data_IF_042245298067
#
_entry.id   IF_042245298067
#
_cell.length_a   1.000
_cell.length_b   1.000
_cell.length_c   1.000
_cell.angle_alpha   90.00
_cell.angle_beta   90.00
_cell.angle_gamma   90.00
#
_symmetry.space_group_name_H-M   'P 1'
#
loop_
_entity.id
_entity.type
_entity.pdbx_description
1 polymer ?
#
# COMPACT_ATOMS: atom_id res chain seq x y z
N UNK A 1 3.49 26.38 -10.15
CA UNK A 1 2.00 25.79 -9.57
C UNK A 1 2.37 24.60 -8.99
N UNK A 2 2.11 24.04 -7.78
CA UNK A 2 2.01 23.51 -7.14
C UNK A 2 1.44 21.87 -7.37
N UNK A 3 1.60 21.02 -7.44
CA UNK A 3 0.86 19.95 -7.63
C UNK A 3 1.29 18.35 -6.66
N UNK A 4 0.13 17.53 -6.23
CA UNK A 4 0.37 16.85 -4.81
C UNK A 4 0.04 15.43 -5.86
N UNK A 5 0.76 14.62 -5.78
CA UNK A 5 0.22 12.81 -6.11
C UNK A 5 0.64 12.33 -4.56
N UNK A 6 -0.44 11.34 -4.38
CA UNK A 6 -0.03 10.32 -3.53
C UNK A 6 0.28 8.84 -3.93
N UNK A 7 1.34 8.36 -3.48
CA UNK A 7 1.94 6.99 -3.26
C UNK A 7 1.24 6.34 -2.25
N UNK A 8 0.88 4.72 -2.36
CA UNK A 8 1.29 3.93 -1.17
C UNK A 8 2.43 3.70 -1.33
N UNK A 9 2.59 3.00 -0.27
CA UNK A 9 4.15 2.53 0.35
C UNK A 9 4.14 0.63 0.91
N UNK A 10 3.23 -0.03 0.59
CA UNK A 10 2.73 -1.38 0.75
C UNK A 10 4.04 -1.78 0.00
N UNK A 11 4.63 -1.50 -1.11
CA UNK A 11 5.66 -2.65 -1.56
C UNK A 11 6.95 -2.51 -0.35
N UNK A 12 7.34 -0.94 0.05
CA UNK A 12 8.34 -0.70 1.18
C UNK A 12 8.33 -1.47 2.28
N UNK A 13 7.10 -1.70 2.70
CA UNK A 13 6.84 -2.02 4.52
C UNK A 13 6.35 -3.39 3.84
N UNK A 14 6.45 -4.18 3.02
CA UNK A 14 6.34 -5.53 2.92
C UNK A 14 7.46 -5.82 2.56
N UNK A 15 8.71 -5.37 2.30
CA UNK A 15 10.14 -5.49 2.19
C UNK A 15 10.79 -5.63 3.14
N UNK A 16 10.59 -4.16 4.35
CA UNK A 16 10.78 -4.11 5.14
C UNK A 16 10.58 -5.04 6.48
N UNK A 17 9.46 -5.47 6.40
CA UNK A 17 8.93 -6.39 7.73
C UNK A 17 9.72 -8.03 7.16
N UNK A 18 9.46 -8.14 5.64
CA UNK A 18 9.82 -9.45 4.76
C UNK A 18 8.68 -10.46 4.84
N UNK A 19 7.52 -9.83 4.57
CA UNK A 19 6.54 -10.26 4.52
C UNK A 19 6.07 -10.25 2.80
N UNK A 20 5.62 -11.62 2.48
CA UNK A 20 5.32 -11.52 1.27
C UNK A 20 3.99 -11.01 0.49
N UNK A 21 3.60 -10.83 -1.08
CA UNK A 21 2.81 -10.49 -0.96
C UNK A 21 1.47 -11.46 -0.82
N UNK A 22 2.38 -12.92 -1.24
CA UNK A 22 1.07 -13.69 -1.19
C UNK A 22 0.33 -14.11 0.45
N UNK A 23 1.08 -13.97 1.78
CA UNK A 23 0.70 -14.07 3.14
C UNK A 23 -0.25 -12.36 2.90
N UNK A 24 -0.13 -11.59 2.34
CA UNK A 24 -1.09 -10.01 2.54
C UNK A 24 -2.42 -10.69 1.52
N UNK A 25 -2.20 -11.06 0.24
CA UNK A 25 -3.35 -12.04 0.05
C UNK A 25 -4.19 -12.65 0.56
N UNK A 26 -3.67 -13.62 0.96
CA UNK A 26 -4.65 -14.45 1.84
C UNK A 26 -5.02 -13.63 3.56
N UNK A 27 -4.26 -13.01 3.60
CA UNK A 27 -4.72 -12.52 5.38
C UNK A 27 -5.98 -11.19 4.56
N UNK A 28 -5.84 -11.09 3.41
CA UNK A 28 -6.78 -9.62 3.13
C UNK A 28 -8.07 -10.74 2.22
N UNK A 29 -7.95 -11.76 1.80
CA UNK A 29 -8.79 -12.49 0.69
C UNK A 29 -9.16 -11.92 -0.33
N UNK A 30 -8.06 -11.38 -0.99
CA UNK A 30 -7.67 -10.73 -1.71
C UNK A 30 -6.86 -11.82 -2.97
N UNK A 31 -6.42 -11.33 -3.94
CA UNK A 31 -5.66 -12.33 -5.12
C UNK A 31 -4.43 -11.71 -5.22
N UNK A 32 -3.50 -12.38 -5.48
CA UNK A 32 -2.04 -11.94 -5.50
C UNK A 32 -2.02 -11.05 -6.62
N UNK A 33 -2.65 -10.70 -7.40
CA UNK A 33 -2.69 -9.79 -8.71
C UNK A 33 -3.11 -8.39 -7.78
N UNK A 34 -4.22 -8.23 -7.11
CA UNK A 34 -4.66 -7.04 -6.65
C UNK A 34 -3.47 -6.72 -5.91
N UNK A 35 -2.99 -7.47 -5.29
CA UNK A 35 -1.57 -7.13 -3.91
C UNK A 35 -0.59 -6.51 -5.04
N UNK A 36 -0.05 -7.04 -5.81
CA UNK A 36 0.67 -6.81 -7.25
C UNK A 36 0.44 -5.47 -7.74
N UNK A 37 -0.34 -4.98 -8.21
CA UNK A 37 -1.10 -3.50 -8.80
C UNK A 37 -0.97 -2.67 -7.49
N UNK A 38 -1.28 -3.05 -6.09
CA UNK A 38 -1.41 -2.42 -5.09
C UNK A 38 0.41 -1.53 -5.38
N UNK A 39 0.60 -2.45 -5.39
CA UNK A 39 2.32 -2.23 -4.83
C UNK A 39 3.14 -1.70 -6.16
N UNK A 40 2.60 -1.63 -7.03
CA UNK A 40 2.89 -0.73 -8.25
C UNK A 40 2.39 0.78 -8.20
N UNK A 41 1.18 0.77 -7.31
CA UNK A 41 0.48 1.73 -8.16
C UNK A 41 0.09 1.73 -9.22
N UNK A 42 -0.48 0.91 -9.46
CA UNK A 42 -1.36 0.93 -10.92
C UNK A 42 -2.82 0.89 -10.17
N UNK A 43 -3.14 0.31 -9.17
CA UNK A 43 -4.47 0.67 -8.48
C UNK A 43 -4.33 1.21 -6.74
N UNK A 44 -5.49 1.43 -6.17
CA UNK A 44 -5.09 1.56 -5.02
C UNK A 44 -5.93 0.72 -4.40
N UNK A 45 -5.77 0.49 -3.17
CA UNK A 45 -6.74 -0.24 -2.24
C UNK A 45 -8.09 0.33 -1.11
N UNK A 46 -9.39 0.23 -1.10
CA UNK A 46 -10.34 0.48 -0.50
C UNK A 46 -9.73 1.19 0.81
N UNK A 47 -10.94 2.24 1.50
CA UNK A 47 -10.17 2.84 3.42
C UNK A 47 -10.34 1.89 4.02
N UNK A 48 -11.45 0.36 3.91
CA UNK A 48 -11.46 -0.51 4.73
C UNK A 48 -10.33 -1.61 4.53
N UNK A 49 -10.20 -1.59 3.06
CA UNK A 49 -8.98 -2.11 2.98
C UNK A 49 -7.56 -1.79 3.67
N UNK A 50 -7.09 -0.41 3.39
CA UNK A 50 -6.08 -0.05 4.13
C UNK A 50 -6.13 -0.41 5.64
N UNK A 51 -7.10 -0.02 6.17
CA UNK A 51 -7.58 -0.27 7.53
C UNK A 51 -6.39 -1.87 7.90
N UNK A 52 -7.18 -2.85 7.32
CA UNK A 52 -6.51 -4.11 7.08
C UNK A 52 -4.97 -4.33 6.91
N UNK A 53 -4.81 -3.58 5.54
CA UNK A 53 -3.07 -3.98 6.08
C UNK A 53 -2.40 -3.00 7.06
N UNK A 54 -3.80 -2.03 7.56
CA UNK A 54 -2.18 -1.66 8.73
C UNK A 54 -1.87 -2.40 9.61
N UNK A 55 -3.42 -3.11 9.78
CA UNK A 55 -3.36 -4.45 11.15
C UNK A 55 -2.24 -5.58 10.90
N UNK A 56 -2.82 -5.71 9.10
CA UNK A 56 -1.58 -6.88 9.00
C UNK A 56 -0.09 -6.58 9.00
N UNK A 57 0.50 -5.57 8.58
CA UNK A 57 1.45 -5.02 8.39
C UNK A 57 2.34 -4.08 9.76
N UNK A 58 1.32 -4.52 10.90
CA UNK A 58 1.35 -3.36 12.34
C UNK A 58 1.80 -2.19 12.42
N UNK A 59 1.41 -1.57 11.63
CA UNK A 59 1.82 0.08 10.89
C UNK A 59 0.84 0.80 10.96
N UNK A 60 1.24 1.96 10.84
CA UNK A 60 0.14 3.70 11.17
C UNK A 60 -0.61 3.26 9.59
N UNK A 61 -1.93 3.90 9.65
CA UNK A 61 -2.11 4.86 7.95
C UNK A 61 -1.55 5.42 7.51
N UNK A 62 -0.98 6.21 8.55
CA UNK A 62 -0.13 7.49 7.61
C UNK A 62 1.26 6.82 6.98
N UNK A 63 1.38 5.45 7.74
CA UNK A 63 3.12 5.18 6.66
C UNK A 63 2.87 4.48 5.63
N UNK A 64 1.16 3.93 5.21
CA UNK A 64 1.10 3.20 4.04
C UNK A 64 0.96 4.20 2.51
N UNK A 65 1.02 5.61 3.30
CA UNK A 65 1.59 6.34 2.14
C UNK A 65 2.31 7.76 1.96
N UNK A 66 2.57 8.23 0.93
CA UNK A 66 3.93 9.16 0.72
C UNK A 66 3.03 10.17 0.04
N UNK A 67 3.09 11.82 0.01
CA UNK A 67 2.96 12.46 -0.67
C UNK A 67 4.08 13.10 -1.87
N UNK A 68 3.88 13.05 -3.26
CA UNK A 68 4.81 13.60 -4.23
C UNK A 68 4.52 14.91 -4.39
N UNK A 69 5.24 16.00 -4.36
CA UNK A 69 4.68 16.85 -4.73
C UNK A 69 5.84 17.56 -5.90
N UNK A 70 5.16 18.34 -6.51
CA UNK A 70 5.64 18.93 -8.37
C UNK A 70 5.70 20.32 -8.05
N UNK A 71 6.52 20.91 -8.76
CA UNK A 71 6.21 22.46 -9.11
C UNK A 71 6.36 22.18 -10.85
N UNK A 72 5.46 23.26 -11.32
CA UNK A 72 5.45 23.36 -12.65
C UNK A 72 5.84 25.05 -12.88
#
# INVERSE_FOLDING_TARGET
>A
MEKKEYRNRIRVILAEKMITNTYLAEQLGVSKMTISRWCTNTTQPSAPQLIEISRVLQCDLKDLYEAIEYYA
#
